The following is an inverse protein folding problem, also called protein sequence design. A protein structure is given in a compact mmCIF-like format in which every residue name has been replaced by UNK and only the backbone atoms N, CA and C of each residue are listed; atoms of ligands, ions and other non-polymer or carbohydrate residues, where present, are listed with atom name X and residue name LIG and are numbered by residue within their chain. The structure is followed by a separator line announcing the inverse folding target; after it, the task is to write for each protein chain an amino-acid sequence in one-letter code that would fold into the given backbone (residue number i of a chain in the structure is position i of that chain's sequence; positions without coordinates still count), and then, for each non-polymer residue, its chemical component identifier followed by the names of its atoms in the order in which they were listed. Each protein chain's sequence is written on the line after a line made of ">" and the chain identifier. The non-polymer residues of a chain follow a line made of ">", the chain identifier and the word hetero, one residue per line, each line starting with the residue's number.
data_IF_420252451929
#
_entry.id   IF_420252451929
#
_cell.length_a   1.000
_cell.length_b   1.000
_cell.length_c   1.000
_cell.angle_alpha   90.00
_cell.angle_beta   90.00
_cell.angle_gamma   90.00
#
_symmetry.space_group_name_H-M   'P 1'
#
loop_
_entity.id
_entity.type
_entity.pdbx_description
1 polymer ?
#
# COMPACT_ATOMS: atom_id res chain seq x y z
N UNK A 1 33.22 -36.29 47.48
CA UNK A 1 33.13 -34.98 46.11
C UNK A 1 31.83 -35.87 45.43
N UNK A 2 30.95 -35.35 45.39
CA UNK A 2 30.31 -35.23 44.70
C UNK A 2 30.24 -33.74 43.20
N UNK A 3 30.79 -34.40 41.96
CA UNK A 3 30.53 -33.47 40.83
C UNK A 3 29.27 -33.16 40.42
N UNK A 4 28.67 -31.95 40.20
CA UNK A 4 27.75 -31.09 39.63
C UNK A 4 28.22 -30.94 38.67
N UNK A 5 27.66 -31.68 37.44
CA UNK A 5 28.28 -31.18 35.51
C UNK A 5 26.74 -30.61 35.23
N UNK A 6 26.87 -29.11 35.43
CA UNK A 6 26.19 -27.99 35.10
C UNK A 6 25.66 -28.23 33.18
N UNK A 7 25.02 -28.79 33.20
CA UNK A 7 24.63 -29.05 31.32
C UNK A 7 23.63 -27.83 31.16
N UNK A 8 24.14 -26.53 30.39
CA UNK A 8 23.89 -25.43 29.87
C UNK A 8 23.33 -25.49 28.80
N UNK A 9 21.88 -25.41 28.66
CA UNK A 9 21.44 -25.74 27.27
C UNK A 9 21.23 -24.39 26.72
N UNK A 10 21.94 -24.07 25.84
CA UNK A 10 21.83 -23.32 24.74
C UNK A 10 20.85 -23.33 23.83
N UNK A 11 19.86 -22.44 24.16
CA UNK A 11 18.74 -21.94 23.01
C UNK A 11 19.14 -21.12 22.25
N UNK A 12 19.40 -22.22 21.00
CA UNK A 12 20.09 -21.27 19.57
C UNK A 12 18.33 -20.83 19.38
N UNK A 13 18.17 -19.59 19.66
CA UNK A 13 16.73 -19.36 18.62
C UNK A 13 17.07 -19.02 17.24
N UNK A 14 16.75 -19.65 15.97
CA UNK A 14 16.87 -19.78 14.94
C UNK A 14 15.54 -19.74 14.19
N UNK A 15 15.73 -17.81 14.11
CA UNK A 15 14.67 -17.37 13.60
C UNK A 15 14.70 -18.00 12.08
N UNK A 16 13.74 -19.32 11.58
CA UNK A 16 13.79 -19.89 10.43
C UNK A 16 12.80 -18.46 10.35
N UNK A 17 13.62 -18.33 8.68
CA UNK A 17 13.30 -17.25 7.58
C UNK A 17 11.91 -18.24 6.34
N UNK A 18 10.69 -18.60 7.39
CA UNK A 18 9.55 -19.26 6.65
C UNK A 18 9.53 -18.32 4.91
N UNK A 19 10.05 -18.65 4.22
CA UNK A 19 9.46 -18.39 3.13
C UNK A 19 8.66 -19.28 2.30
N UNK A 20 7.58 -19.11 3.40
CA UNK A 20 6.28 -19.53 2.85
C UNK A 20 5.17 -19.03 1.98
N UNK A 21 5.17 -19.61 1.00
CA UNK A 21 4.12 -19.59 -0.61
C UNK A 21 2.86 -19.06 0.12
N UNK A 22 2.76 -18.16 0.93
CA UNK A 22 1.58 -17.39 1.28
C UNK A 22 1.28 -16.58 0.41
N UNK A 23 -0.22 -16.87 -0.41
CA UNK A 23 -0.47 -16.01 -1.43
C UNK A 23 -1.29 -14.85 -0.85
N UNK A 24 -1.36 -14.12 0.27
CA UNK A 24 -1.89 -13.50 1.21
C UNK A 24 -0.42 -12.68 2.33
N UNK A 25 -0.58 -11.31 1.99
CA UNK A 25 0.87 -10.85 2.73
C UNK A 25 -0.66 -9.79 4.01
N UNK A 26 -0.02 -10.48 5.52
CA UNK A 26 -0.05 -10.29 6.51
C UNK A 26 0.20 -9.64 7.53
N UNK A 27 0.25 -7.94 7.74
CA UNK A 27 1.68 -7.11 8.46
C UNK A 27 0.78 -6.17 9.71
N UNK A 28 1.66 -6.56 10.66
CA UNK A 28 1.52 -5.81 11.62
C UNK A 28 2.08 -5.23 12.22
N UNK A 29 1.77 -3.49 12.90
CA UNK A 29 2.32 -2.40 13.51
C UNK A 29 3.55 -3.01 14.57
N UNK A 30 4.46 -2.46 14.68
CA UNK A 30 5.41 -2.90 16.45
C UNK A 30 4.63 -2.95 17.43
N UNK A 31 3.62 -2.72 17.74
CA UNK A 31 2.79 -2.51 19.00
C UNK A 31 1.07 -3.37 18.62
N UNK A 32 1.57 -3.95 17.83
CA UNK A 32 0.04 -4.65 17.50
C UNK A 32 -1.07 -3.71 16.80
N UNK A 33 -1.09 -2.51 17.16
CA UNK A 33 -2.26 -1.52 16.86
C UNK A 33 -2.71 -1.38 15.45
N UNK A 34 -2.16 -1.55 14.36
CA UNK A 34 -2.36 -1.66 13.37
C UNK A 34 -2.23 -2.76 12.56
N UNK A 35 -3.47 -3.28 11.67
CA UNK A 35 -3.00 -4.90 10.56
C UNK A 35 -3.75 -4.27 9.29
N UNK A 36 -2.87 -4.74 9.01
CA UNK A 36 -2.71 -4.74 6.54
C UNK A 36 -3.00 -6.02 6.64
N UNK A 37 -3.86 -6.59 5.20
CA UNK A 37 -3.90 -7.30 4.81
C UNK A 37 -3.84 -7.44 3.41
N UNK A 38 -3.26 -7.70 2.34
CA UNK A 38 -3.19 -7.52 1.04
C UNK A 38 -2.96 -8.92 0.83
N UNK A 39 -4.63 -9.27 -0.22
CA UNK A 39 -4.82 -10.46 -0.97
C UNK A 39 -5.16 -10.91 -2.28
N UNK A 40 -4.85 -11.59 -3.11
CA UNK A 40 -5.62 -12.18 -4.39
C UNK A 40 -7.24 -12.46 -4.37
N UNK A 41 -8.08 -12.12 -4.64
CA UNK A 41 -9.80 -12.29 -4.76
C UNK A 41 -9.99 -12.36 -5.94
N UNK A 42 -11.00 -13.81 -6.34
CA UNK A 42 -11.39 -14.06 -7.16
C UNK A 42 -12.96 -13.29 -7.63
N UNK A 43 -12.31 -12.58 -8.30
CA UNK A 43 -14.21 -11.05 -8.55
C UNK A 43 -14.73 -12.01 -9.40
N UNK A 44 -14.63 -12.61 -10.34
CA UNK A 44 -15.30 -13.21 -11.43
C UNK A 44 -14.48 -14.60 -12.46
N UNK A 45 -15.05 -15.53 -13.18
CA UNK A 45 -14.47 -16.61 -13.69
C UNK A 45 -13.17 -16.12 -14.73
N UNK A 46 -12.97 -15.10 -15.06
CA UNK A 46 -11.95 -14.30 -15.74
C UNK A 46 -11.06 -12.87 -15.06
N UNK A 47 -11.35 -12.89 -13.79
CA UNK A 47 -10.85 -11.63 -13.18
C UNK A 47 -10.33 -12.00 -11.82
N UNK A 48 -9.60 -11.78 -11.18
CA UNK A 48 -8.63 -11.90 -9.89
C UNK A 48 -8.47 -10.46 -9.85
N UNK A 49 -8.38 -9.80 -8.97
CA UNK A 49 -8.08 -8.75 -8.00
C UNK A 49 -7.24 -8.74 -6.93
N UNK A 50 -6.38 -7.87 -6.78
CA UNK A 50 -5.63 -7.45 -5.82
C UNK A 50 -6.53 -6.89 -4.72
N UNK A 51 -7.39 -7.35 -3.84
CA UNK A 51 -7.94 -6.22 -2.61
C UNK A 51 -7.10 -6.67 -0.87
N UNK A 52 -7.16 -5.19 -0.71
CA UNK A 52 -6.59 -4.82 0.84
C UNK A 52 -7.27 -4.65 2.07
N UNK A 53 -7.07 -4.79 3.30
CA UNK A 53 -7.94 -4.34 4.55
C UNK A 53 -7.28 -3.56 5.26
N UNK A 54 -7.67 -2.76 5.87
CA UNK A 54 -6.87 -2.19 7.37
C UNK A 54 -7.65 -2.08 8.33
N UNK A 55 -7.02 -2.65 9.68
CA UNK A 55 -8.19 -2.60 11.43
C UNK A 55 -6.73 -2.11 11.91
N UNK A 56 -7.59 -1.19 12.78
CA UNK A 56 -7.00 -0.56 14.17
C UNK A 56 -7.70 -1.51 15.38
N UNK A 57 -6.49 -1.64 16.43
CA UNK A 57 -7.25 -2.65 17.74
C UNK A 57 -7.97 -3.60 17.27
N UNK A 58 -8.01 -4.14 16.02
CA UNK A 58 -8.81 -5.47 15.74
C UNK A 58 -10.22 -4.46 15.25
N UNK A 59 -10.69 -3.79 14.84
CA UNK A 59 -11.83 -2.83 14.55
C UNK A 59 -11.17 -2.43 13.07
N UNK A 60 -12.28 -3.05 12.05
CA UNK A 60 -12.10 -2.39 10.69
C UNK A 60 -12.21 -0.80 10.46
N UNK A 61 -11.28 -0.37 9.80
CA UNK A 61 -11.07 0.89 9.45
C UNK A 61 -10.89 1.22 7.80
N UNK A 62 -10.75 0.38 7.27
CA UNK A 62 -10.67 0.31 5.66
C UNK A 62 -11.52 -1.18 5.44
N UNK A 63 -12.41 -0.96 4.81
CA UNK A 63 -12.67 -2.82 4.58
C UNK A 63 -12.46 -2.91 3.00
N UNK A 64 -12.69 -4.12 2.65
CA UNK A 64 -12.51 -4.51 1.49
C UNK A 64 -12.14 -3.93 0.31
N UNK A 65 -11.45 -3.18 -0.16
CA UNK A 65 -11.02 -2.22 -1.20
C UNK A 65 -9.77 -2.83 -2.09
N UNK A 66 -10.10 -2.20 -3.40
CA UNK A 66 -9.30 -2.76 -4.37
C UNK A 66 -8.15 -2.13 -4.42
N UNK A 67 -6.86 -2.90 -4.64
CA UNK A 67 -5.35 -2.27 -5.23
C UNK A 67 -5.65 -1.90 -6.53
N UNK A 68 -5.37 -0.74 -7.29
CA UNK A 68 -5.33 -0.55 -8.67
C UNK A 68 -4.85 0.30 -9.38
N UNK A 69 -4.26 0.05 -10.50
CA UNK A 69 -3.57 1.47 -11.17
C UNK A 69 -3.73 1.38 -12.57
N UNK A 70 -4.27 1.86 -13.46
CA UNK A 70 -4.31 2.37 -14.83
C UNK A 70 -2.94 2.69 -15.44
N UNK A 71 -2.86 1.88 -16.44
CA UNK A 71 -1.50 1.66 -17.62
C UNK A 71 -1.78 2.50 -19.00
N UNK A 72 -1.28 2.83 -19.56
CA UNK A 72 -1.01 3.36 -20.62
C UNK A 72 0.17 2.63 -21.83
N UNK A 73 0.56 1.47 -22.05
CA UNK A 73 1.16 1.37 -22.19
C UNK A 73 1.40 0.56 -24.31
N UNK A 74 0.51 1.39 -24.34
CA UNK A 74 0.16 1.01 -25.80
C UNK A 74 1.11 1.49 -27.22
N UNK A 75 2.22 1.96 -26.65
CA UNK A 75 3.27 2.00 -27.41
C UNK A 75 4.22 1.05 -27.48
N UNK A 76 4.26 0.31 -26.42
CA UNK A 76 4.98 -0.51 -25.96
C UNK A 76 4.76 -2.23 -26.35
N UNK A 77 3.29 -1.98 -26.31
CA UNK A 77 2.87 -3.40 -26.60
C UNK A 77 2.71 -3.56 -27.79
N UNK A 78 2.72 -2.75 -28.79
CA UNK A 78 2.48 -1.95 -30.51
C UNK A 78 4.27 -2.91 -30.79
N UNK A 79 5.32 -2.34 -29.88
CA UNK A 79 7.00 -2.06 -30.65
C UNK A 79 6.88 -4.23 -30.30
N UNK A 80 6.14 -4.33 -29.07
CA UNK A 80 6.45 -5.83 -28.90
C UNK A 80 5.92 -6.81 -29.74
N UNK A 81 4.82 -6.38 -30.65
CA UNK A 81 3.70 -6.81 -31.68
C UNK A 81 2.54 -7.89 -30.60
N UNK A 82 2.30 -7.09 -29.74
CA UNK A 82 1.52 -7.53 -28.70
C UNK A 82 0.29 -7.14 -29.07
N UNK A 83 -0.67 -7.66 -28.64
CA UNK A 83 -2.61 -7.57 -28.97
C UNK A 83 -2.61 -6.72 -27.73
N UNK A 84 -3.00 -5.29 -27.85
CA UNK A 84 -3.23 -4.48 -27.47
C UNK A 84 -4.82 -4.72 -26.04
N UNK A 85 -4.55 -5.36 -25.04
CA UNK A 85 -5.63 -5.77 -23.85
C UNK A 85 -5.84 -4.29 -23.52
N UNK A 86 -6.90 -3.45 -23.89
CA UNK A 86 -7.90 -2.54 -22.82
C UNK A 86 -8.59 -3.06 -22.11
N UNK A 87 -7.78 -3.38 -20.64
CA UNK A 87 -8.14 -3.75 -19.49
C UNK A 87 -8.71 -2.63 -18.53
N UNK A 88 -9.24 -2.56 -17.67
CA UNK A 88 -9.98 -0.97 -16.93
C UNK A 88 -8.88 -0.66 -15.93
N UNK A 89 -8.70 -1.88 -15.10
CA UNK A 89 -7.05 -1.95 -14.59
C UNK A 89 -5.88 -2.90 -14.93
N UNK A 90 -5.28 -2.10 -14.82
CA UNK A 90 -4.00 -2.84 -15.15
C UNK A 90 -3.29 -4.17 -14.62
N UNK A 91 -3.55 -3.96 -13.24
CA UNK A 91 -3.26 -4.64 -12.23
C UNK A 91 -4.09 -5.98 -11.59
N UNK A 92 -5.10 -6.19 -12.86
CA UNK A 92 -6.30 -7.13 -12.76
C UNK A 92 -5.50 -8.34 -13.40
N UNK A 93 -5.77 -9.25 -12.62
CA UNK A 93 -5.36 -10.72 -13.29
C UNK A 93 -3.79 -10.84 -13.14
N UNK A 94 -2.94 -9.86 -12.07
CA UNK A 94 -1.92 -10.30 -11.22
C UNK A 94 -1.47 -11.69 -10.61
N UNK A 95 -0.83 -12.32 -10.51
CA UNK A 95 -0.82 -13.10 -9.87
C UNK A 95 0.39 -12.98 -8.56
N UNK A 96 0.03 -13.78 -7.44
CA UNK A 96 0.96 -13.50 -6.22
C UNK A 96 2.28 -14.86 -6.31
N UNK A 97 3.16 -13.50 -6.63
CA UNK A 97 4.37 -15.01 -6.96
C UNK A 97 4.59 -15.25 -5.51
N UNK A 98 5.04 -14.60 -4.82
CA UNK A 98 5.85 -14.33 -2.86
C UNK A 98 5.29 -13.54 -2.24
N UNK A 99 5.55 -13.42 -1.07
CA UNK A 99 5.70 -12.65 0.03
C UNK A 99 6.75 -12.35 0.89
N UNK A 100 7.53 -11.58 1.44
CA UNK A 100 8.65 -11.51 1.91
C UNK A 100 8.38 -10.68 3.01
N UNK A 101 8.95 -10.81 4.37
CA UNK A 101 8.28 -9.61 5.53
C UNK A 101 10.47 -9.71 5.67
N UNK A 102 10.18 -8.17 5.77
CA UNK A 102 11.32 -7.65 5.81
C UNK A 102 12.25 -7.40 7.43
N UNK A 103 13.20 -7.51 8.20
CA UNK A 103 13.33 -7.33 9.66
C UNK A 103 12.98 -6.01 9.96
N UNK A 104 12.33 -6.25 11.01
CA UNK A 104 11.49 -4.96 11.69
C UNK A 104 12.80 -3.66 11.64
N UNK A 105 11.84 -2.50 11.90
CA UNK A 105 13.07 -1.20 11.71
C UNK A 105 12.82 -0.52 12.97
N UNK A 106 13.20 -0.34 13.81
CA UNK A 106 13.70 0.43 14.89
C UNK A 106 14.59 1.48 15.10
N UNK A 107 14.65 2.70 14.16
CA UNK A 107 15.64 3.87 14.47
C UNK A 107 15.49 5.17 14.88
N UNK A 108 15.99 6.05 15.58
CA UNK A 108 15.99 7.19 15.87
C UNK A 108 17.00 8.17 14.75
N UNK A 109 16.70 9.50 14.55
CA UNK A 109 17.66 10.74 13.97
C UNK A 109 17.00 11.66 14.49
N UNK A 110 17.94 12.92 14.47
CA UNK A 110 17.39 14.26 14.79
C UNK A 110 17.86 14.82 13.56
N UNK A 111 16.55 15.60 13.27
CA UNK A 111 16.60 16.46 11.97
C UNK A 111 17.00 17.77 12.33
N UNK A 112 17.71 18.54 11.02
CA UNK A 112 18.40 20.10 11.65
C UNK A 112 17.35 20.72 12.06
N UNK A 113 16.56 20.40 11.16
CA UNK A 113 15.21 21.54 11.93
C UNK A 113 14.00 20.92 12.13
N UNK A 114 12.93 21.79 12.57
CA UNK A 114 11.42 20.78 12.81
C UNK A 114 10.82 21.37 13.95
N UNK A 115 9.44 20.31 14.29
CA UNK A 115 9.31 20.67 15.19
C UNK A 115 9.47 19.87 16.37
N UNK A 116 10.19 18.92 16.16
CA UNK A 116 10.84 17.26 16.31
C UNK A 116 12.26 17.48 16.78
N UNK A 117 12.89 17.28 17.98
CA UNK A 117 14.30 17.09 17.86
C UNK A 117 14.89 15.70 17.77
N UNK A 118 13.52 15.16 17.86
CA UNK A 118 14.46 13.38 17.56
C UNK A 118 13.28 13.07 16.69
N UNK A 119 13.21 12.05 15.69
CA UNK A 119 12.22 11.42 15.06
C UNK A 119 12.30 10.09 15.09
N UNK A 120 11.54 9.01 15.76
CA UNK A 120 11.93 7.89 15.46
C UNK A 120 10.86 7.26 14.58
N UNK A 121 11.64 6.56 13.69
CA UNK A 121 11.34 5.59 12.98
C UNK A 121 11.03 3.62 13.30
N UNK A 122 9.88 3.46 13.83
CA UNK A 122 9.94 2.10 13.48
C UNK A 122 8.97 1.76 12.99
N UNK A 123 8.96 0.79 12.37
CA UNK A 123 7.60 -0.25 11.44
C UNK A 123 8.17 -2.01 11.07
N UNK A 124 7.17 -2.00 10.75
CA UNK A 124 7.79 -3.87 10.47
C UNK A 124 6.91 -3.36 8.55
N UNK A 125 7.45 -4.14 7.71
CA UNK A 125 7.53 -3.93 6.37
C UNK A 125 7.16 -5.28 6.11
N UNK A 126 6.86 -5.34 5.05
CA UNK A 126 6.46 -6.72 3.91
C UNK A 126 6.42 -6.56 2.19
N UNK A 127 6.83 -7.39 1.69
CA UNK A 127 6.68 -7.00 0.22
C UNK A 127 5.91 -8.10 -0.60
N UNK A 128 4.91 -7.97 -1.31
CA UNK A 128 4.51 -8.72 -1.86
C UNK A 128 4.70 -8.23 -3.34
N UNK A 129 5.33 -9.55 -3.79
CA UNK A 129 5.91 -10.17 -5.25
C UNK A 129 4.76 -10.83 -6.24
N UNK A 130 4.09 -9.72 -7.38
CA UNK A 130 3.45 -9.85 -8.36
C UNK A 130 4.01 -9.92 -9.47
N UNK A 131 2.92 -11.02 -10.68
CA UNK A 131 3.95 -10.77 -12.10
C UNK A 131 2.55 -11.31 -12.87
N UNK A 132 2.24 -10.86 -14.44
CA UNK A 132 1.54 -11.24 -15.16
C UNK A 132 2.02 -12.77 -16.02
N UNK A 133 1.30 -13.26 -15.77
CA UNK A 133 1.15 -15.14 -16.54
C UNK A 133 0.88 -15.29 -17.86
N UNK A 134 0.71 -14.11 -18.66
CA UNK A 134 0.46 -14.02 -20.43
C UNK A 134 1.59 -14.33 -21.01
N UNK A 135 3.10 -14.17 -20.52
CA UNK A 135 4.36 -14.54 -21.22
C UNK A 135 4.85 -13.21 -21.06
N UNK A 136 3.92 -11.66 -20.65
CA UNK A 136 4.38 -10.68 -20.99
C UNK A 136 5.67 -9.93 -19.94
N UNK A 137 5.93 -10.96 -19.26
CA UNK A 137 7.54 -10.56 -18.03
C UNK A 137 6.94 -9.29 -16.72
N UNK A 138 5.31 -9.05 -17.73
CA UNK A 138 5.25 -7.09 -15.80
C UNK A 138 5.06 -7.93 -14.89
N UNK A 139 5.80 -7.41 -13.96
CA UNK A 139 5.38 -7.38 -12.60
C UNK A 139 5.73 -6.08 -11.94
N UNK A 140 4.91 -6.72 -10.75
CA UNK A 140 4.08 -5.03 -9.66
C UNK A 140 5.17 -5.65 -8.33
N UNK A 141 5.70 -4.67 -7.56
CA UNK A 141 5.41 -5.03 -6.18
C UNK A 141 4.83 -4.26 -5.46
N UNK A 142 3.87 -4.70 -4.23
CA UNK A 142 3.12 -3.89 -3.21
C UNK A 142 4.34 -3.76 -2.07
N UNK A 143 4.88 -2.91 -1.82
CA UNK A 143 5.64 -2.76 -0.55
C UNK A 143 4.95 -1.80 0.68
N UNK A 144 4.89 -2.64 1.83
CA UNK A 144 3.76 -2.18 3.04
C UNK A 144 4.44 -2.07 4.28
N UNK A 145 4.06 -0.92 4.46
CA UNK A 145 4.96 -0.72 5.92
C UNK A 145 3.87 -0.41 6.93
N UNK A 146 3.91 -0.74 8.04
CA UNK A 146 3.06 -1.12 9.05
C UNK A 146 3.59 -0.39 10.85
N UNK A 147 3.27 1.22 10.57
CA UNK A 147 3.90 2.04 11.65
C UNK A 147 2.60 1.89 12.81
N UNK A 148 2.64 2.41 14.14
CA UNK A 148 1.67 2.44 15.19
C UNK A 148 1.13 3.68 15.00
N UNK A 149 1.43 4.03 14.29
CA UNK A 149 0.61 5.75 13.76
C UNK A 149 0.30 5.58 12.73
N UNK A 150 0.36 4.50 11.70
CA UNK A 150 -0.71 4.60 10.52
C UNK A 150 0.12 3.59 9.30
N UNK A 151 -0.45 2.98 7.85
CA UNK A 151 -0.13 1.98 7.60
C UNK A 151 0.25 2.92 6.27
N UNK A 152 1.32 2.54 5.77
CA UNK A 152 1.66 3.22 3.92
C UNK A 152 2.18 1.76 3.38
N UNK A 153 1.38 1.99 2.01
CA UNK A 153 2.10 1.16 0.88
C UNK A 153 2.06 2.12 -0.08
N UNK A 154 3.38 1.43 -1.23
CA UNK A 154 3.53 1.62 -2.70
C UNK A 154 3.36 1.15 -3.58
N UNK A 155 3.17 1.06 -4.62
CA UNK A 155 3.26 0.17 -5.83
C UNK A 155 4.92 0.13 -6.69
N UNK A 156 5.72 -0.67 -6.89
CA UNK A 156 6.91 -0.39 -7.31
C UNK A 156 7.27 -1.17 -8.75
N UNK A 157 7.45 -0.61 -9.58
CA UNK A 157 7.82 -1.55 -11.01
C UNK A 157 8.94 -1.93 -11.16
N UNK A 158 9.61 -2.91 -10.42
CA UNK A 158 11.16 -3.60 -10.85
C UNK A 158 11.12 -3.42 -12.45
N UNK A 159 12.70 -3.30 -13.00
CA UNK A 159 13.22 -3.19 -14.42
C UNK A 159 12.42 -4.10 -14.50
N UNK A 160 12.12 -3.74 -15.80
CA UNK A 160 11.73 -4.81 -16.93
C UNK A 160 12.93 -5.54 -18.13
N UNK A 161 12.95 -7.07 -18.17
CA UNK A 161 14.23 -7.25 -19.17
C UNK A 161 14.46 -6.25 -19.90
N UNK A 162 13.11 -5.98 -21.16
CA UNK A 162 13.27 -5.18 -22.47
C UNK A 162 13.02 -3.72 -22.15
N UNK A 163 13.75 -2.97 -20.62
CA UNK A 163 13.78 -1.74 -20.87
C UNK A 163 12.50 -0.99 -21.04
N UNK A 164 11.52 -1.67 -20.66
CA UNK A 164 10.07 -0.77 -20.64
C UNK A 164 9.72 -0.28 -19.78
N UNK A 165 9.49 1.24 -20.11
CA UNK A 165 9.26 2.22 -19.39
C UNK A 165 7.06 2.06 -18.99
N UNK A 166 6.72 2.17 -17.62
CA UNK A 166 5.31 2.45 -17.78
C UNK A 166 5.10 3.57 -17.63
N UNK A 167 3.77 4.02 -18.19
CA UNK A 167 3.13 5.10 -18.32
C UNK A 167 1.81 4.91 -17.76
N UNK A 168 1.74 5.23 -15.78
CA UNK A 168 0.92 5.92 -15.23
C UNK A 168 -0.43 6.81 -15.72
N UNK A 169 -1.56 6.55 -15.76
CA UNK A 169 -2.41 7.39 -16.25
C UNK A 169 -3.31 7.35 -15.11
N UNK A 170 -3.13 6.47 -14.34
CA UNK A 170 -4.71 6.77 -13.00
C UNK A 170 -4.27 5.96 -11.83
N UNK A 171 -4.30 6.27 -10.98
CA UNK A 171 -4.56 5.41 -9.77
C UNK A 171 -6.03 5.05 -9.13
N UNK A 172 -6.22 4.06 -9.33
CA UNK A 172 -7.94 2.95 -8.77
C UNK A 172 -7.89 2.51 -8.03
N UNK A 173 -6.80 2.49 -6.77
CA UNK A 173 -7.13 2.50 -5.80
C UNK A 173 -8.36 2.81 -4.59
N UNK A 174 -9.36 1.60 -4.24
CA UNK A 174 -10.41 2.46 -3.64
C UNK A 174 -9.99 2.13 -2.30
N UNK A 175 -11.00 3.12 -1.36
CA UNK A 175 -11.03 3.38 0.06
C UNK A 175 -12.80 3.10 0.05
N UNK A 176 -12.84 1.64 1.20
CA UNK A 176 -14.22 0.77 1.43
C UNK A 176 -14.22 1.49 2.71
N UNK A 177 -15.17 2.29 3.41
CA UNK A 177 -15.54 2.59 4.44
C UNK A 177 -16.83 2.16 5.19
N UNK A 178 -16.80 1.98 6.32
CA UNK A 178 -18.13 1.16 7.11
C UNK A 178 -19.55 2.82 6.72
N UNK A 179 -21.07 1.79 6.38
CA UNK A 179 -21.91 2.67 5.85
C UNK A 179 -21.92 3.60 7.35
N UNK A 180 -22.56 4.84 6.68
CA UNK A 180 -22.57 6.13 7.38
C UNK A 180 -21.03 6.94 7.60
N UNK A 181 -20.07 6.50 7.36
CA UNK A 181 -19.12 7.24 7.34
C UNK A 181 -19.24 8.78 6.51
N UNK A 182 -18.88 9.08 7.65
CA UNK A 182 -18.44 11.23 6.90
C UNK A 182 -17.04 12.09 6.68
N UNK A 183 -17.09 11.98 5.69
CA UNK A 183 -15.59 13.00 5.50
C UNK A 183 -15.70 14.36 5.54
N UNK A 184 -14.87 15.26 5.72
CA UNK A 184 -14.53 16.57 5.67
C UNK A 184 -13.67 17.04 4.47
N UNK A 185 -14.15 17.37 3.61
CA UNK A 185 -13.93 17.44 2.06
C UNK A 185 -14.09 18.99 2.15
N UNK A 186 -12.23 19.18 1.02
CA UNK A 186 -12.34 20.58 0.08
C UNK A 186 -12.22 20.45 -1.14
N UNK A 187 -12.83 20.94 -2.05
CA UNK A 187 -12.87 21.07 -3.40
C UNK A 187 -11.03 21.47 -4.36
N UNK A 188 -10.93 22.54 -3.38
CA UNK A 188 -9.40 22.88 -3.76
C UNK A 188 -8.81 23.83 -2.53
N UNK A 189 -7.98 24.13 -2.86
CA UNK A 189 -6.91 24.55 -1.72
C UNK A 189 -7.48 25.70 -0.80
N UNK A 190 -8.54 26.64 -1.47
CA UNK A 190 -8.70 27.76 -0.44
C UNK A 190 -10.66 27.37 -0.53
N UNK A 191 -10.90 26.53 -0.73
CA UNK A 191 -12.60 26.47 -0.49
C UNK A 191 -12.98 26.14 0.45
N UNK A 192 -14.51 26.29 0.58
CA UNK A 192 -14.79 26.07 2.70
C UNK A 192 -14.89 24.45 2.63
N UNK A 193 -14.49 24.00 3.64
CA UNK A 193 -14.58 22.13 4.62
C UNK A 193 -16.09 22.36 4.44
N UNK A 194 -16.77 20.91 4.26
CA UNK A 194 -17.69 20.35 3.51
C UNK A 194 -17.96 19.21 4.38
N UNK A 195 -18.72 19.27 5.42
CA UNK A 195 -18.91 17.55 5.78
C UNK A 195 -19.93 16.58 5.53
N UNK A 196 -19.60 15.74 4.02
CA UNK A 196 -20.29 15.27 3.76
C UNK A 196 -20.20 13.63 3.94
N UNK A 197 -21.70 12.84 3.77
CA UNK A 197 -21.47 11.17 3.60
C UNK A 197 -20.76 10.83 2.16
N UNK A 198 -19.87 10.04 2.61
CA UNK A 198 -18.49 9.26 1.45
C UNK A 198 -19.69 9.24 0.22
N UNK A 199 -20.69 8.41 0.28
CA UNK A 199 -21.63 8.56 -1.06
C UNK A 199 -22.21 9.79 -1.51
N UNK A 200 -21.67 10.76 -1.21
CA UNK A 200 -22.48 12.46 -1.69
C UNK A 200 -21.21 13.21 -1.94
N UNK A 201 -20.21 12.55 -1.85
CA UNK A 201 -18.82 13.11 -2.75
C UNK A 201 -19.02 12.63 -4.18
N UNK A 202 -18.97 13.73 -5.02
CA UNK A 202 -19.33 13.76 -6.58
C UNK A 202 -18.32 14.56 -7.35
N UNK A 203 -17.46 15.32 -6.56
CA UNK A 203 -16.47 16.50 -7.34
C UNK A 203 -15.12 15.05 -6.43
N UNK A 204 -14.30 15.61 -7.22
CA UNK A 204 -12.79 15.46 -6.80
C UNK A 204 -12.46 15.99 -5.26
N UNK A 205 -12.02 15.94 -4.61
CA UNK A 205 -11.52 16.24 -3.22
C UNK A 205 -10.23 16.59 -2.74
N UNK A 206 -9.48 17.61 -2.27
CA UNK A 206 -8.19 17.81 -1.84
C UNK A 206 -7.89 16.90 -0.68
N UNK A 207 -6.23 16.46 -0.69
CA UNK A 207 -5.64 15.55 0.14
C UNK A 207 -5.09 16.60 1.81
N UNK A 208 -4.96 16.22 2.56
CA UNK A 208 -5.49 15.07 3.51
C UNK A 208 -7.02 15.16 3.20
N UNK A 209 -7.33 13.66 3.20
CA UNK A 209 -8.69 13.64 3.85
C UNK A 209 -9.39 12.85 4.75
N UNK A 210 -10.01 13.73 5.58
CA UNK A 210 -10.06 13.35 6.99
C UNK A 210 -11.77 12.59 7.05
N UNK A 211 -11.74 11.76 7.31
CA UNK A 211 -12.84 10.76 7.38
C UNK A 211 -13.44 10.19 8.93
N UNK A 212 -14.59 10.23 9.40
CA UNK A 212 -15.14 10.41 10.24
C UNK A 212 -16.04 8.97 10.51
N UNK A 213 -15.44 7.84 11.22
CA UNK A 213 -16.21 6.51 10.98
C UNK A 213 -17.10 6.09 11.94
N UNK A 214 -18.25 5.72 11.63
CA UNK A 214 -19.25 5.84 12.92
C UNK A 214 -19.22 5.20 14.22
N UNK A 215 -18.18 3.98 13.95
CA UNK A 215 -17.65 3.59 15.91
C UNK A 215 -16.67 4.91 15.82
N UNK A 216 -16.87 5.77 15.91
CA UNK A 216 -15.54 6.89 17.03
C UNK A 216 -14.57 7.26 16.49
N UNK A 217 -13.87 6.31 14.98
CA UNK A 217 -12.71 6.00 14.90
C UNK A 217 -12.22 7.57 14.20
N UNK A 218 -11.38 8.10 13.44
CA UNK A 218 -10.80 9.26 12.47
C UNK A 218 -10.15 8.75 11.78
N UNK A 219 -10.01 8.82 10.38
CA UNK A 219 -9.18 8.48 9.09
C UNK A 219 -8.69 9.38 8.81
N UNK A 220 -6.99 9.20 8.54
CA UNK A 220 -6.63 10.48 7.30
C UNK A 220 -6.49 9.84 6.33
N UNK A 221 -6.34 10.30 4.62
CA UNK A 221 -5.46 9.53 3.96
C UNK A 221 -5.01 10.63 3.17
N UNK A 222 -3.74 10.67 3.04
CA UNK A 222 -2.67 11.58 2.32
C UNK A 222 -1.91 10.59 1.66
N UNK A 223 -0.74 11.07 0.54
CA UNK A 223 0.09 10.36 -0.23
C UNK A 223 1.32 10.96 0.18
N UNK A 224 2.50 10.57 0.75
CA UNK A 224 3.04 9.98 1.74
C UNK A 224 4.20 11.31 0.70
N UNK A 225 4.30 10.31 -0.71
CA UNK A 225 5.28 10.74 -1.56
C UNK A 225 4.94 10.64 -3.12
N UNK A 226 4.59 11.86 -3.56
CA UNK A 226 3.85 11.89 -4.69
C UNK A 226 4.47 11.91 -5.97
N UNK A 227 5.75 11.09 -6.19
CA UNK A 227 6.48 10.84 -7.34
C UNK A 227 6.13 11.13 -8.75
N UNK A 228 4.76 10.70 -9.22
CA UNK A 228 4.06 10.25 -10.22
C UNK A 228 2.90 11.06 -10.43
N UNK A 229 2.24 11.48 -9.65
CA UNK A 229 1.07 12.78 -9.17
C UNK A 229 1.79 14.19 -9.12
N UNK A 230 1.09 14.83 -10.48
CA UNK A 230 1.39 15.88 -10.52
C UNK A 230 0.02 16.93 -9.27
N UNK A 231 1.24 17.43 -8.49
CA UNK A 231 0.14 18.08 -7.56
C UNK A 231 0.54 19.63 -8.36
N UNK A 232 -0.84 20.69 -8.38
CA UNK A 232 -0.31 21.95 -8.96
C UNK A 232 0.52 22.76 -8.84
N UNK A 233 0.91 22.94 -10.51
CA UNK A 233 2.09 23.38 -11.20
C UNK A 233 2.69 24.53 -10.05
N UNK A 234 3.40 24.58 -9.58
CA UNK A 234 4.52 25.23 -8.62
C UNK A 234 4.60 26.79 -10.12
N UNK A 235 4.41 28.30 -9.53
CA UNK A 235 4.74 29.10 -10.81
C UNK A 235 6.05 28.98 -11.15
N UNK A 236 6.77 28.37 -10.27
CA UNK A 236 8.48 27.94 -11.07
C UNK A 236 8.33 27.35 -12.28
N UNK A 237 7.67 26.28 -12.73
CA UNK A 237 7.41 25.50 -13.08
C UNK A 237 6.45 25.74 -14.73
N UNK A 238 6.49 27.10 -15.39
CA UNK A 238 5.65 27.51 -16.03
C UNK A 238 7.19 28.44 -16.72
N UNK A 239 8.17 27.66 -16.86
CA UNK A 239 9.62 28.19 -17.82
C UNK A 239 9.42 27.50 -18.92
#
# INVERSE_FOLDING_TARGET
>A
MKKIILIACALTCTASLYAGHSKELKLTSPEGVHEVMFRQEKISSSVNEIVYQVKYRGREVIGNSRAGLQLDNRTWELALARKINQVKCWMDNLEVDSVIYQPAVNKSWHPLYGERSTVREAYNEAIMYLSKKDGSNYRLNIEVRAYDEGIAFRYFFPEHPQAIFHKVVGDLTEYTFSPGAVAWTEQWAQAPFERLAINDIKLPVERALTVELPNGLWVALTDADVCLLYTSPSPRDTR
#
